data_IF_776027598692
#
_entry.id   IF_776027598692
#
_cell.length_a   1.000
_cell.length_b   1.000
_cell.length_c   1.000
_cell.angle_alpha   90.00
_cell.angle_beta   90.00
_cell.angle_gamma   90.00
#
_symmetry.space_group_name_H-M   'P 1'
#
loop_
_entity.id
_entity.type
_entity.pdbx_description
1 polymer ?
#
# COMPACT_ATOMS: atom_id res chain seq x y z
N UNK A 1 -14.36 -11.54 21.88
CA UNK A 1 -13.02 -12.21 21.18
C UNK A 1 -12.02 -11.22 21.65
N UNK A 2 -10.89 -11.67 22.17
CA UNK A 2 -9.69 -10.90 22.72
C UNK A 2 -9.47 -10.49 21.54
N UNK A 3 -8.44 -9.19 21.94
CA UNK A 3 -7.73 -8.93 20.49
C UNK A 3 -6.90 -9.51 20.09
N UNK A 4 -6.01 -10.04 20.81
CA UNK A 4 -5.42 -11.67 20.31
C UNK A 4 -6.09 -12.41 19.48
N UNK A 5 -6.74 -13.29 19.79
CA UNK A 5 -7.33 -13.73 19.30
C UNK A 5 -8.25 -12.96 17.67
N UNK A 6 -8.87 -12.32 17.96
CA UNK A 6 -9.30 -11.32 16.59
C UNK A 6 -7.72 -11.06 15.39
N UNK A 7 -6.98 -11.17 16.02
CA UNK A 7 -5.60 -10.67 15.49
C UNK A 7 -5.17 -12.17 14.70
N UNK A 8 -5.66 -13.10 15.41
CA UNK A 8 -4.74 -14.19 14.83
C UNK A 8 -5.47 -14.90 13.85
N UNK A 9 -6.76 -14.56 14.10
CA UNK A 9 -7.86 -15.03 12.76
C UNK A 9 -7.61 -14.19 11.65
N UNK A 10 -7.46 -12.70 11.93
CA UNK A 10 -7.10 -12.36 10.59
C UNK A 10 -5.12 -12.62 9.93
N UNK A 11 -4.58 -12.95 11.04
CA UNK A 11 -3.18 -13.42 10.43
C UNK A 11 -3.33 -15.16 9.60
N UNK A 12 -4.45 -15.56 10.17
CA UNK A 12 -4.51 -16.74 9.47
C UNK A 12 -5.27 -16.85 8.20
N UNK A 13 -6.72 -15.74 8.08
CA UNK A 13 -7.01 -15.52 6.74
C UNK A 13 -5.88 -15.00 5.87
N UNK A 14 -5.04 -14.31 5.68
CA UNK A 14 -4.07 -13.96 5.13
C UNK A 14 -3.72 -14.50 5.04
N UNK A 15 -2.99 -15.89 5.99
CA UNK A 15 -1.89 -17.04 5.94
C UNK A 15 -0.67 -15.93 6.18
N UNK A 16 0.36 -17.13 5.87
CA UNK A 16 1.53 -17.04 6.18
C UNK A 16 2.69 -18.08 5.17
N UNK A 17 3.64 -17.11 4.69
CA UNK A 17 4.63 -18.17 3.80
C UNK A 17 5.43 -19.44 4.98
N UNK A 18 5.94 -20.26 4.45
CA UNK A 18 6.84 -21.17 5.20
C UNK A 18 7.53 -20.15 5.83
N UNK A 19 8.40 -19.99 7.01
CA UNK A 19 9.58 -19.09 7.29
C UNK A 19 10.85 -19.27 6.63
N UNK A 20 11.10 -18.69 5.66
CA UNK A 20 12.41 -18.75 5.24
C UNK A 20 13.33 -17.20 5.45
N UNK A 21 14.47 -18.03 5.72
CA UNK A 21 15.55 -17.21 5.90
C UNK A 21 16.43 -16.55 4.97
N UNK A 22 16.00 -15.21 5.07
CA UNK A 22 16.99 -14.93 3.55
C UNK A 22 17.42 -13.46 3.73
N UNK A 23 17.96 -12.90 3.15
CA UNK A 23 18.62 -11.30 2.98
C UNK A 23 17.79 -10.57 2.70
N UNK A 24 16.64 -9.32 2.98
CA UNK A 24 15.51 -8.53 2.64
C UNK A 24 16.60 -7.29 2.37
N UNK A 25 17.93 -7.04 1.93
CA UNK A 25 18.14 -6.53 1.75
C UNK A 25 18.07 -5.26 0.64
N UNK A 26 18.50 -3.89 0.46
CA UNK A 26 17.89 -3.42 -0.88
C UNK A 26 19.00 -2.76 -1.68
N UNK A 27 19.21 -3.41 -2.98
CA UNK A 27 20.01 -3.04 -3.74
C UNK A 27 19.75 -2.19 -4.86
N UNK A 28 20.39 -1.06 -4.57
CA UNK A 28 20.35 0.14 -5.85
C UNK A 28 20.59 -0.01 -7.06
N UNK A 29 19.68 0.58 -8.18
CA UNK A 29 20.17 0.34 -9.62
C UNK A 29 20.33 1.32 -10.33
N UNK A 30 19.60 2.27 -9.86
CA UNK A 30 19.72 3.57 -10.84
C UNK A 30 18.85 4.56 -9.78
N UNK A 31 19.68 5.70 -10.03
CA UNK A 31 19.53 7.72 -9.25
C UNK A 31 19.60 8.39 -10.44
N UNK A 32 18.26 8.87 -10.39
CA UNK A 32 17.75 10.13 -11.04
C UNK A 32 17.66 11.34 -10.43
N UNK A 33 17.49 12.46 -11.05
CA UNK A 33 17.28 13.93 -10.06
C UNK A 33 15.97 14.54 -11.23
N UNK A 34 15.26 14.79 -10.71
CA UNK A 34 13.78 15.64 -11.11
C UNK A 34 14.10 16.85 -10.64
N UNK A 35 12.79 17.64 -10.89
CA UNK A 35 12.61 19.19 -10.62
C UNK A 35 12.42 19.17 -8.58
N UNK A 36 11.75 18.10 -8.54
CA UNK A 36 10.98 18.17 -6.61
C UNK A 36 11.82 16.84 -5.92
N UNK A 37 12.31 15.84 -6.40
CA UNK A 37 12.91 14.79 -5.75
C UNK A 37 14.28 14.03 -6.25
N UNK A 38 14.73 13.71 -5.65
CA UNK A 38 15.99 12.46 -5.88
C UNK A 38 15.52 11.17 -6.11
N UNK A 39 15.28 10.65 -6.94
CA UNK A 39 14.85 9.21 -7.18
C UNK A 39 15.76 7.98 -6.94
N UNK A 40 15.50 7.06 -6.08
CA UNK A 40 16.39 5.70 -6.78
C UNK A 40 16.06 4.20 -6.58
N UNK A 41 15.75 3.78 -7.51
CA UNK A 41 15.12 2.53 -8.12
C UNK A 41 16.17 1.75 -7.93
N UNK A 42 15.80 0.34 -7.25
CA UNK A 42 16.09 -0.89 -6.56
C UNK A 42 15.43 -1.83 -6.29
N UNK A 43 16.29 -2.96 -6.14
CA UNK A 43 15.75 -4.14 -5.57
C UNK A 43 15.78 -4.39 -4.49
N UNK A 44 14.71 -5.37 -4.08
CA UNK A 44 14.32 -5.77 -2.63
C UNK A 44 14.24 -7.44 -2.48
N UNK A 45 14.94 -8.35 -2.01
CA UNK A 45 14.14 -9.48 -2.03
C UNK A 45 12.94 -9.77 -1.23
N UNK A 46 12.04 -10.28 -1.94
CA UNK A 46 10.41 -10.83 -1.18
C UNK A 46 10.50 -12.09 -0.73
N UNK A 47 11.12 -13.22 -1.35
CA UNK A 47 11.52 -14.61 -1.00
C UNK A 47 13.10 -14.85 -1.44
N UNK A 48 13.78 -15.94 -1.35
CA UNK A 48 15.38 -16.13 -2.01
C UNK A 48 15.19 -16.32 -3.13
N UNK A 49 14.38 -15.84 -3.80
CA UNK A 49 15.01 -15.62 -5.49
C UNK A 49 13.27 -15.14 -6.26
N UNK A 50 12.64 -14.29 -5.81
CA UNK A 50 11.83 -13.31 -5.86
C UNK A 50 12.33 -11.78 -5.46
N UNK A 51 12.21 -11.15 -6.16
CA UNK A 51 13.01 -9.45 -6.08
C UNK A 51 11.53 -8.52 -6.36
N UNK A 52 11.17 -7.88 -5.78
CA UNK A 52 10.56 -6.45 -5.59
C UNK A 52 11.15 -5.27 -6.54
N UNK A 53 10.97 -4.20 -7.42
CA UNK A 53 11.43 -3.10 -7.51
C UNK A 53 10.44 -2.04 -6.67
N UNK A 54 11.36 -1.28 -5.99
CA UNK A 54 11.20 -0.70 -4.93
C UNK A 54 11.86 1.03 -5.47
N UNK A 55 10.82 1.88 -5.73
CA UNK A 55 11.22 3.49 -5.60
C UNK A 55 11.49 4.13 -4.54
N UNK A 56 12.61 5.16 -4.15
CA UNK A 56 12.65 5.85 -3.23
C UNK A 56 12.73 6.97 -3.85
N UNK A 57 11.91 8.07 -3.23
CA UNK A 57 11.90 9.52 -3.42
C UNK A 57 11.84 10.41 -1.99
N UNK A 58 13.27 11.20 -2.21
CA UNK A 58 13.49 12.03 -1.18
C UNK A 58 13.68 13.32 -2.04
N UNK A 59 12.90 14.69 -1.24
CA UNK A 59 12.97 15.99 -1.21
C UNK A 59 14.26 16.27 -1.81
N UNK A 60 14.75 17.44 -2.80
CA UNK A 60 15.83 17.54 -3.15
C UNK A 60 16.49 18.64 -1.92
N UNK A 61 15.79 19.34 -0.96
CA UNK A 61 15.54 19.68 -0.04
C UNK A 61 15.31 18.98 1.45
N UNK A 62 15.99 17.40 1.88
CA UNK A 62 15.46 17.29 2.86
C UNK A 62 16.13 17.82 4.69
N UNK A 63 15.00 18.03 4.78
CA UNK A 63 14.97 18.45 6.60
C UNK A 63 15.06 17.29 7.08
N UNK A 64 16.32 16.53 8.51
CA UNK A 64 16.29 15.33 8.40
C UNK A 64 15.84 15.34 10.03
N UNK A 65 15.87 14.14 10.84
CA UNK A 65 15.29 13.10 10.21
C UNK A 65 13.61 13.64 9.81
N UNK A 66 13.32 13.23 8.59
CA UNK A 66 12.23 13.32 7.89
C UNK A 66 11.10 12.19 8.34
N UNK A 67 9.75 12.76 8.15
CA UNK A 67 8.49 11.70 7.47
C UNK A 67 8.71 11.06 6.76
N UNK A 68 7.97 9.54 6.79
CA UNK A 68 7.92 8.64 5.47
C UNK A 68 6.60 8.46 5.58
N UNK A 69 6.36 7.82 4.26
CA UNK A 69 5.33 7.44 3.20
C UNK A 69 5.21 6.47 2.35
N UNK A 70 4.96 4.97 3.37
CA UNK A 70 4.86 3.88 2.01
C UNK A 70 3.90 3.91 1.38
N UNK A 71 3.95 3.94 -0.05
CA UNK A 71 2.94 4.11 -0.83
C UNK A 71 3.16 2.95 -2.37
N UNK A 72 2.53 1.83 -1.88
CA UNK A 72 2.41 0.29 -2.42
C UNK A 72 1.55 0.94 -3.64
N UNK A 73 1.16 0.43 -4.90
CA UNK A 73 0.45 0.40 -5.98
C UNK A 73 0.65 -0.51 -7.02
N UNK A 74 0.73 -0.59 -8.15
CA UNK A 74 0.95 -1.35 -9.22
C UNK A 74 2.62 -1.64 -9.52
N UNK A 75 3.33 -0.63 -9.69
CA UNK A 75 4.66 -0.28 -9.86
C UNK A 75 5.21 0.62 -9.64
N UNK A 76 6.50 1.32 -9.35
CA UNK A 76 6.93 2.52 -9.02
C UNK A 76 6.40 3.64 -10.11
N UNK A 77 7.05 3.45 -11.04
CA UNK A 77 6.83 4.38 -12.41
C UNK A 77 4.78 4.86 -11.99
N UNK A 78 4.12 3.87 -11.91
CA UNK A 78 2.78 4.90 -11.84
C UNK A 78 2.53 5.69 -10.98
N UNK A 79 3.20 5.35 -10.20
CA UNK A 79 3.19 6.37 -8.44
C UNK A 79 3.76 7.78 -8.59
N UNK A 80 4.98 7.87 -9.53
CA UNK A 80 6.10 8.29 -9.34
C UNK A 80 5.61 9.51 -10.83
N UNK A 81 4.76 8.78 -12.05
CA UNK A 81 4.13 9.90 -12.91
C UNK A 81 5.26 9.76 -13.62
N UNK A 82 6.39 9.50 -13.42
CA UNK A 82 7.48 9.32 -14.73
C UNK A 82 7.67 8.45 -15.45
N UNK A 83 8.30 8.31 -16.08
CA UNK A 83 9.08 6.73 -16.95
C UNK A 83 10.63 7.00 -16.45
N UNK A 84 11.45 6.08 -15.78
CA UNK A 84 12.29 5.73 -15.43
C UNK A 84 13.53 5.89 -16.51
N UNK A 85 13.35 5.87 -17.94
CA UNK A 85 14.34 5.53 -18.62
C UNK A 85 14.77 7.32 -19.25
N UNK A 86 13.07 7.94 -19.47
CA UNK A 86 13.71 9.19 -20.69
C UNK A 86 12.96 10.50 -19.00
N UNK A 87 12.68 9.78 -18.07
CA UNK A 87 12.41 11.14 -17.39
C UNK A 87 11.56 11.57 -17.56
N UNK A 88 10.53 11.29 -18.83
CA UNK A 88 9.53 12.20 -18.85
C UNK A 88 8.03 11.85 -18.23
N UNK A 89 7.22 12.92 -18.38
CA UNK A 89 6.05 12.79 -17.57
C UNK A 89 5.21 12.08 -18.34
N UNK A 90 4.32 10.36 -17.39
CA UNK A 90 3.67 9.64 -18.39
C UNK A 90 2.74 10.54 -19.04
N UNK A 91 2.22 10.21 -20.04
CA UNK A 91 0.93 10.67 -20.68
C UNK A 91 -0.56 10.37 -20.22
N UNK A 92 -1.59 10.77 -19.83
CA UNK A 92 -2.72 10.21 -19.51
C UNK A 92 -2.73 9.96 -17.91
N UNK A 93 -1.93 10.67 -17.15
CA UNK A 93 -1.76 10.36 -16.16
C UNK A 93 -3.29 10.96 -14.94
N UNK A 94 -4.13 9.79 -14.63
CA UNK A 94 -4.87 10.50 -13.28
C UNK A 94 -4.53 10.72 -12.60
N UNK A 95 -5.04 11.51 -11.08
CA UNK A 95 -4.46 12.22 -9.92
C UNK A 95 -3.98 10.59 -9.38
N UNK A 96 -4.16 9.75 -9.19
CA UNK A 96 -3.69 8.51 -8.56
C UNK A 96 -2.12 7.86 -9.47
N UNK A 97 -1.95 9.12 -10.09
CA UNK A 97 -0.37 8.81 -11.03
C UNK A 97 0.27 9.82 -10.17
N UNK A 98 0.07 10.36 -9.18
CA UNK A 98 0.90 11.30 -9.21
C UNK A 98 0.89 12.34 -7.54
N UNK A 99 0.66 10.85 -6.63
CA UNK A 99 0.36 10.54 -5.01
C UNK A 99 1.54 10.91 -4.43
N UNK A 100 2.60 9.97 -5.22
CA UNK A 100 4.13 10.26 -4.87
C UNK A 100 4.58 11.56 -4.81
N UNK A 101 4.42 12.30 -6.00
CA UNK A 101 5.08 13.49 -6.47
C UNK A 101 4.22 14.34 -5.18
N UNK A 102 2.96 14.42 -5.12
CA UNK A 102 2.36 15.42 -4.04
C UNK A 102 3.30 14.71 -2.24
N UNK A 103 2.75 14.16 -2.44
CA UNK A 103 3.69 13.66 -0.96
C UNK A 103 5.10 13.97 -0.45
N UNK A 104 6.16 14.12 -1.46
CA UNK A 104 7.33 14.33 -1.37
C UNK A 104 7.48 15.76 -1.84
N UNK A 105 6.60 16.60 -2.37
CA UNK A 105 6.91 18.19 -2.63
C UNK A 105 6.07 18.97 -1.02
N UNK A 106 5.60 18.12 0.30
CA UNK A 106 5.28 18.42 1.40
C UNK A 106 6.53 17.82 2.19
N UNK A 107 7.41 17.42 1.75
CA UNK A 107 8.89 17.09 2.48
C UNK A 107 8.85 15.58 2.94
N UNK A 108 7.66 14.70 2.41
CA UNK A 108 8.07 13.44 2.77
C UNK A 108 8.81 12.62 1.93
N UNK A 109 9.66 11.92 3.14
CA UNK A 109 10.15 10.71 1.72
C UNK A 109 9.54 9.55 1.35
N UNK A 110 9.61 8.87 0.25
CA UNK A 110 8.37 8.11 -0.06
C UNK A 110 9.06 6.89 -0.70
N UNK A 111 8.62 5.74 -0.79
CA UNK A 111 8.84 4.19 -0.86
C UNK A 111 7.84 3.86 -1.26
N UNK A 112 8.06 3.49 -2.83
CA UNK A 112 7.10 2.58 -3.30
C UNK A 112 7.17 1.72 -4.04
N UNK A 113 6.97 0.16 -3.46
CA UNK A 113 6.97 -0.97 -4.12
C UNK A 113 6.01 -1.37 -4.86
N UNK A 114 6.79 -2.09 -5.64
CA UNK A 114 5.85 -2.87 -7.04
C UNK A 114 5.29 -4.10 -6.17
N UNK A 115 4.35 -4.40 -6.39
CA UNK A 115 3.25 -5.51 -6.32
C UNK A 115 3.58 -6.94 -6.93
N UNK A 116 3.18 -8.01 -6.28
CA UNK A 116 3.55 -9.71 -6.79
C UNK A 116 3.23 -9.73 -8.28
N UNK A 117 1.99 -9.01 -9.18
CA UNK A 117 2.09 -9.44 -9.94
C UNK A 117 3.05 -9.05 -11.17
N UNK A 118 4.28 -8.60 -10.44
CA UNK A 118 5.21 -8.01 -11.79
C UNK A 118 6.63 -8.89 -11.05
N UNK A 119 6.49 -9.87 -10.07
CA UNK A 119 7.30 -10.32 -9.62
C UNK A 119 7.32 -11.83 -9.40
N UNK A 120 6.23 -12.67 -9.83
CA UNK A 120 5.75 -13.57 -10.12
C UNK A 120 4.42 -13.73 -10.85
N UNK A 121 4.62 -14.73 -11.87
CA UNK A 121 5.34 -15.33 -12.66
C UNK A 121 6.86 -14.67 -13.23
N UNK A 122 8.17 -14.75 -13.45
CA UNK A 122 8.60 -15.01 -14.41
C UNK A 122 7.35 -14.60 -16.49
N UNK A 123 7.36 -13.39 -16.31
CA UNK A 123 6.03 -13.20 -17.55
C UNK A 123 6.39 -12.25 -18.81
N UNK A 124 6.25 -12.57 -19.90
CA UNK A 124 6.47 -11.92 -20.88
C UNK A 124 5.60 -11.01 -21.30
N UNK A 125 4.29 -10.46 -21.18
CA UNK A 125 3.71 -10.00 -20.88
C UNK A 125 3.35 -8.53 -20.46
N UNK A 126 3.08 -7.33 -21.19
CA UNK A 126 2.86 -5.89 -20.45
C UNK A 126 2.87 -6.11 -19.56
N UNK A 127 3.76 -4.81 -18.31
CA UNK A 127 3.17 -4.93 -16.67
C UNK A 127 1.93 -4.44 -16.59
N UNK A 128 1.34 -3.72 -17.80
CA UNK A 128 -0.89 -3.01 -17.57
C UNK A 128 -1.31 -4.82 -17.87
N UNK A 129 -0.41 -6.08 -18.30
CA UNK A 129 -1.47 -7.02 -18.79
C UNK A 129 -2.49 -7.67 -17.82
N UNK A 130 -3.47 -7.10 -17.70
CA UNK A 130 -4.44 -7.92 -16.51
C UNK A 130 -4.40 -9.36 -16.42
N UNK A 131 -4.04 -10.48 -17.15
CA UNK A 131 -3.74 -11.37 -17.03
C UNK A 131 -2.49 -11.76 -16.00
N UNK A 132 -1.59 -11.46 -15.98
CA UNK A 132 -0.78 -11.14 -15.13
C UNK A 132 -1.28 -11.39 -13.86
N UNK A 133 -2.14 -11.13 -13.10
CA UNK A 133 -2.72 -11.33 -11.55
C UNK A 133 -3.10 -12.73 -11.45
N UNK A 134 -3.58 -13.30 -12.34
CA UNK A 134 -4.71 -14.57 -12.30
C UNK A 134 -2.98 -15.78 -12.58
N UNK A 135 -2.22 -15.42 -13.01
CA UNK A 135 -1.01 -15.87 -13.50
C UNK A 135 -0.13 -16.18 -12.14
N UNK A 136 0.07 -14.72 -11.61
CA UNK A 136 0.51 -14.80 -9.94
C UNK A 136 0.42 -15.87 -9.07
N UNK A 137 -1.20 -15.00 -8.77
CA UNK A 137 -2.24 -15.74 -7.70
C UNK A 137 -2.31 -17.19 -7.69
N UNK A 138 -2.11 -17.97 -8.97
CA UNK A 138 -2.09 -19.09 -9.57
C UNK A 138 -0.67 -19.95 -8.82
N UNK A 139 0.48 -19.08 -9.49
CA UNK A 139 1.82 -19.60 -8.78
C UNK A 139 2.10 -19.43 -7.68
N UNK A 140 1.40 -18.39 -6.93
CA UNK A 140 1.63 -18.39 -5.19
C UNK A 140 1.07 -19.14 -4.56
N UNK A 141 -0.14 -19.86 -5.31
CA UNK A 141 -0.83 -20.66 -4.42
C UNK A 141 -0.16 -22.20 -4.76
N UNK A 142 0.27 -22.47 -6.10
CA UNK A 142 1.48 -23.39 -5.56
C UNK A 142 2.62 -23.40 -4.78
N UNK A 143 3.54 -22.16 -4.63
CA UNK A 143 4.16 -22.26 -4.19
C UNK A 143 3.76 -22.03 -2.49
N UNK A 144 3.04 -21.57 -2.12
CA UNK A 144 2.33 -21.27 -0.30
C UNK A 144 1.30 -21.26 -0.72
N UNK A 145 0.37 -22.83 -0.42
CA UNK A 145 -1.23 -23.11 -0.56
C UNK A 145 -1.97 -22.63 0.51
N UNK A 146 -1.30 -21.92 2.13
CA UNK A 146 -2.00 -21.37 2.65
C UNK A 146 -1.87 -19.94 2.85
N UNK A 147 -1.30 -19.64 1.07
CA UNK A 147 -1.31 -18.23 1.61
C UNK A 147 -2.35 -17.54 0.52
N UNK A 148 -2.81 -16.21 0.73
CA UNK A 148 -3.41 -15.51 -0.06
C UNK A 148 -2.64 -14.37 -0.71
N UNK A 149 -2.97 -14.16 -2.06
CA UNK A 149 -2.04 -13.34 -2.63
C UNK A 149 -2.90 -11.59 -2.01
N UNK A 150 -3.68 -11.17 -1.26
CA UNK A 150 -3.65 -10.11 -0.17
C UNK A 150 -2.55 -10.46 1.18
N UNK A 151 -2.11 -11.53 1.30
CA UNK A 151 -1.43 -11.98 2.39
C UNK A 151 -0.20 -11.47 1.56
N UNK A 152 0.05 -11.78 0.24
CA UNK A 152 1.54 -11.97 -0.18
C UNK A 152 1.73 -10.36 -0.54
N UNK A 153 0.76 -9.42 -0.83
CA UNK A 153 0.99 -8.08 -0.88
C UNK A 153 1.26 -7.14 0.25
N UNK A 154 0.65 -7.79 1.52
CA UNK A 154 0.73 -7.19 2.84
C UNK A 154 2.24 -7.52 3.40
N UNK A 155 2.97 -8.80 3.15
CA UNK A 155 3.97 -8.79 3.34
C UNK A 155 5.20 -8.73 2.73
N UNK A 156 5.20 -8.56 1.22
CA UNK A 156 6.31 -7.51 0.33
C UNK A 156 6.13 -5.78 0.85
N UNK A 157 4.85 -5.77 1.20
CA UNK A 157 4.94 -4.08 1.14
C UNK A 157 5.46 -4.08 3.04
N UNK A 158 5.51 -4.89 3.80
CA UNK A 158 5.75 -4.97 5.34
C UNK A 158 7.02 -4.80 4.89
N UNK A 159 7.97 -5.30 4.17
CA UNK A 159 9.32 -5.91 3.78
C UNK A 159 9.93 -4.31 3.26
N UNK A 160 9.13 -3.52 2.40
CA UNK A 160 9.18 -2.02 1.87
C UNK A 160 9.31 -1.07 3.16
N UNK A 161 8.38 -1.76 4.35
CA UNK A 161 8.15 -0.63 5.42
C UNK A 161 9.63 -0.49 6.22
N UNK A 162 10.02 -1.77 6.49
CA UNK A 162 11.07 -2.57 7.14
C UNK A 162 12.59 -1.49 6.68
N UNK A 163 12.76 -1.76 5.43
CA UNK A 163 13.51 -0.51 4.69
C UNK A 163 13.29 1.22 4.79
N UNK A 164 12.32 1.34 4.32
CA UNK A 164 12.33 2.65 4.84
C UNK A 164 12.08 3.29 6.86
N UNK A 165 11.73 2.28 7.32
CA UNK A 165 11.78 2.47 8.92
C UNK A 165 13.30 2.35 9.69
N UNK A 166 14.06 1.77 8.84
CA UNK A 166 15.55 1.54 8.29
C UNK A 166 16.83 2.81 7.94
N UNK A 167 16.07 3.92 7.00
CA UNK A 167 16.57 4.57 6.38
C UNK A 167 16.81 5.57 7.14
N UNK A 168 18.58 6.10 7.43
CA UNK A 168 18.71 7.03 8.49
C UNK A 168 18.23 8.53 7.68
N UNK A 169 17.56 8.75 6.96
CA UNK A 169 17.18 10.18 6.66
C UNK A 169 16.09 10.07 7.17
N UNK A 170 15.26 8.98 7.85
CA UNK A 170 13.68 8.87 8.04
C UNK A 170 13.69 9.09 9.60
N UNK A 171 12.52 9.49 10.01
CA UNK A 171 12.55 9.25 11.40
C UNK A 171 11.55 8.06 11.67
N UNK A 172 12.05 6.82 12.72
CA UNK A 172 10.66 5.64 12.68
C UNK A 172 9.85 5.94 13.36
N UNK A 173 9.25 6.93 13.97
CA UNK A 173 8.44 7.77 14.80
C UNK A 173 7.04 8.51 13.83
N UNK A 174 7.36 8.56 12.60
CA UNK A 174 6.66 9.77 12.02
C UNK A 174 6.53 8.92 10.37
N UNK A 175 6.09 7.54 10.34
CA UNK A 175 5.93 6.52 9.68
C UNK A 175 3.93 6.97 9.00
N UNK A 176 4.05 6.94 7.74
CA UNK A 176 2.75 6.40 7.31
C UNK A 176 2.57 5.23 6.17
N UNK A 177 1.28 5.04 5.96
CA UNK A 177 0.80 4.60 4.81
C UNK A 177 -0.17 4.91 4.03
N UNK A 178 -0.05 5.05 2.57
CA UNK A 178 -1.18 5.58 1.95
C UNK A 178 -1.22 4.41 0.68
N UNK A 179 -2.65 5.18 -0.24
CA UNK A 179 -2.75 4.57 -0.91
C UNK A 179 -4.00 4.41 -2.20
N UNK A 180 -4.12 4.42 -3.43
CA UNK A 180 -5.20 4.17 -3.54
C UNK A 180 -5.45 2.96 -4.24
N UNK A 181 -7.13 2.40 -4.83
CA UNK A 181 -7.50 1.64 -5.06
C UNK A 181 -6.36 0.09 -4.60
N UNK A 182 -5.85 -0.49 -5.30
CA UNK A 182 -5.18 -1.73 -4.92
C UNK A 182 -4.59 -0.89 -3.76
N UNK A 183 -3.64 -0.31 -4.42
CA UNK A 183 -2.89 0.73 -3.24
C UNK A 183 -3.56 0.78 -2.16
N UNK A 184 -4.49 1.21 -2.15
CA UNK A 184 -5.89 0.90 -0.73
C UNK A 184 -5.90 -0.08 -0.15
N UNK A 185 -6.59 -0.89 -0.52
CA UNK A 185 -6.09 -2.23 0.01
C UNK A 185 -4.86 -2.72 0.75
N UNK A 186 -4.03 -2.43 0.46
CA UNK A 186 -2.26 -2.74 0.89
C UNK A 186 -2.22 -1.68 2.34
N UNK A 187 -2.49 -0.32 1.80
CA UNK A 187 -2.13 0.49 2.59
C UNK A 187 -3.01 -0.06 4.42
N UNK A 188 -4.09 0.26 3.93
CA UNK A 188 -5.18 -0.43 4.85
C UNK A 188 -4.97 -1.87 5.78
N UNK A 189 -4.20 -2.57 4.85
CA UNK A 189 -4.01 -3.66 5.80
C UNK A 189 -2.57 -3.54 6.50
N UNK A 190 -1.14 -2.99 6.15
CA UNK A 190 -0.14 -2.64 6.62
C UNK A 190 -0.30 -1.95 7.86
N UNK A 191 -0.75 -0.63 7.26
CA UNK A 191 -1.32 0.38 8.52
C UNK A 191 -2.09 0.04 9.92
N UNK A 192 -2.98 -1.13 9.84
CA UNK A 192 -3.39 -2.21 10.80
C UNK A 192 -2.53 -2.91 11.08
N UNK A 193 -1.52 -3.62 10.86
CA UNK A 193 -0.80 -4.59 11.16
C UNK A 193 0.14 -4.11 11.74
N UNK A 194 0.68 -3.57 11.59
CA UNK A 194 2.12 -2.48 12.13
C UNK A 194 2.15 -1.78 12.99
N UNK A 195 2.48 -1.80 13.80
CA UNK A 195 2.07 -0.86 14.78
C UNK A 195 3.04 0.19 14.98
N UNK A 196 4.38 0.71 13.85
CA UNK A 196 4.96 1.30 13.78
C UNK A 196 4.16 2.66 12.98
N UNK A 197 3.57 2.37 12.45
CA UNK A 197 2.62 3.14 11.69
C UNK A 197 1.53 3.88 12.04
N UNK A 198 1.65 5.45 12.09
CA UNK A 198 1.34 6.42 12.80
C UNK A 198 -0.41 6.81 12.08
N UNK A 199 -0.25 6.97 10.90
CA UNK A 199 -1.49 7.27 9.69
C UNK A 199 -1.32 6.17 8.90
N UNK A 200 -2.69 6.53 8.39
CA UNK A 200 -3.18 6.03 7.20
C UNK A 200 -4.23 6.31 6.06
N UNK A 201 -3.69 6.80 5.25
CA UNK A 201 -4.83 7.18 4.03
C UNK A 201 -4.72 6.22 3.03
N UNK A 202 -6.26 5.94 2.94
CA UNK A 202 -6.81 4.71 2.31
C UNK A 202 -7.80 5.26 1.23
N UNK A 203 -7.54 5.24 -0.45
CA UNK A 203 -8.86 5.62 -1.49
C UNK A 203 -9.40 4.73 -2.18
N UNK A 204 -10.54 4.86 -2.05
CA UNK A 204 -11.66 4.20 -3.12
C UNK A 204 -11.18 2.73 -3.14
N UNK A 205 -11.02 1.90 -1.94
CA UNK A 205 -10.44 0.29 -2.18
C UNK A 205 -11.48 -0.65 -1.78
N UNK A 206 -12.58 -0.09 -1.35
CA UNK A 206 -13.76 -1.04 -1.28
C UNK A 206 -13.44 -1.85 -0.08
N UNK A 207 -13.77 -0.97 1.40
CA UNK A 207 -14.12 -1.44 2.90
C UNK A 207 -14.95 -2.05 3.42
N UNK A 208 -15.88 -2.49 2.20
CA UNK A 208 -17.24 -3.59 2.55
C UNK A 208 -16.54 -4.40 1.39
N UNK A 209 -16.86 -5.58 1.76
CA UNK A 209 -16.60 -6.99 1.32
C UNK A 209 -17.22 -7.18 -0.44
N UNK A 210 -18.63 -6.55 -0.44
CA UNK A 210 -19.32 -6.74 -1.43
C UNK A 210 -19.30 -5.50 -2.54
N UNK A 211 -18.60 -4.16 -1.99
CA UNK A 211 -18.28 -3.23 -2.31
C UNK A 211 -17.27 -2.85 -3.94
N UNK A 212 -15.70 -4.04 -4.31
CA UNK A 212 -15.19 -4.60 -4.67
C UNK A 212 -15.12 -5.87 -5.09
N UNK A 213 -13.83 -5.99 -5.74
CA UNK A 213 -13.49 -7.34 -6.28
C UNK A 213 -12.40 -8.14 -5.52
N UNK A 214 -12.88 -8.18 -4.11
CA UNK A 214 -12.43 -9.04 -2.92
C UNK A 214 -12.13 -10.61 -3.24
N UNK A 215 -12.95 -10.84 -4.10
CA UNK A 215 -13.15 -12.33 -4.49
C UNK A 215 -11.91 -13.01 -5.11
N UNK A 216 -11.25 -12.18 -5.61
CA UNK A 216 -10.04 -12.38 -6.92
C UNK A 216 -9.73 -12.64 -6.17
N UNK A 217 -8.69 -13.79 -6.92
CA UNK A 217 -7.74 -15.03 -6.54
C UNK A 217 -6.64 -14.12 -6.08
N UNK A 218 -6.15 -13.47 -6.51
CA UNK A 218 -4.99 -12.29 -6.08
C UNK A 218 -5.19 -11.63 -4.92
N UNK A 219 -6.38 -11.86 -4.05
CA UNK A 219 -6.79 -10.93 -3.47
C UNK A 219 -7.13 -12.15 -1.90
N UNK A 220 -8.65 -12.21 -1.67
CA UNK A 220 -8.68 -13.81 -0.89
C UNK A 220 -9.28 -14.93 -1.37
N UNK A 221 -10.25 -14.62 -2.80
CA UNK A 221 -9.95 -15.88 -3.47
C UNK A 221 -11.36 -16.61 -2.82
N UNK A 222 -11.06 -17.90 -2.75
CA UNK A 222 -12.04 -18.80 -2.08
C UNK A 222 -11.87 -18.61 -0.58
N UNK A 223 -11.21 -18.39 0.22
CA UNK A 223 -11.43 -17.73 1.50
C UNK A 223 -12.51 -16.87 1.37
N UNK A 224 -12.79 -15.76 1.10
CA UNK A 224 -13.59 -14.53 1.04
C UNK A 224 -14.85 -15.33 1.45
N UNK A 225 -15.37 -16.19 0.92
CA UNK A 225 -16.85 -16.61 1.54
C UNK A 225 -17.02 -17.35 3.00
N UNK A 226 -15.47 -18.08 3.79
CA UNK A 226 -16.00 -18.73 4.63
C UNK A 226 -15.47 -17.52 5.67
N UNK A 227 -14.96 -16.36 5.27
CA UNK A 227 -14.70 -15.12 6.12
C UNK A 227 -15.76 -14.55 6.72
N UNK A 228 -16.96 -14.07 5.19
CA UNK A 228 -18.12 -13.25 5.36
C UNK A 228 -18.92 -14.01 6.43
N UNK A 229 -18.93 -15.50 6.43
CA UNK A 229 -19.57 -16.81 7.12
C UNK A 229 -19.17 -16.33 8.77
N UNK A 230 -18.62 -16.39 9.01
CA UNK A 230 -17.29 -16.18 10.37
C UNK A 230 -17.23 -14.91 10.91
N UNK A 231 -17.86 -13.81 10.19
CA UNK A 231 -18.48 -12.58 10.64
C UNK A 231 -17.16 -11.90 10.76
N UNK A 232 -16.14 -11.75 9.71
CA UNK A 232 -15.24 -11.11 9.41
C UNK A 232 -15.73 -10.04 8.45
N UNK A 233 -15.69 -8.63 8.88
CA UNK A 233 -15.48 -7.55 8.21
C UNK A 233 -14.04 -6.46 8.18
N UNK A 234 -13.86 -5.58 7.32
CA UNK A 234 -12.59 -4.81 7.32
C UNK A 234 -12.45 -3.72 8.66
N UNK A 235 -13.43 -3.39 9.18
CA UNK A 235 -13.46 -2.43 10.75
C UNK A 235 -13.03 -2.95 11.73
N UNK A 236 -13.18 -4.53 12.17
CA UNK A 236 -11.87 -4.90 13.22
C UNK A 236 -10.70 -4.81 12.97
N UNK A 237 -10.22 -4.70 11.95
CA UNK A 237 -8.38 -4.29 11.94
C UNK A 237 -7.87 -2.93 12.16
N UNK A 238 -9.29 -1.73 11.95
CA UNK A 238 -9.28 -0.31 13.16
C UNK A 238 -9.23 -0.89 14.25
N UNK A 239 -9.98 -2.01 15.21
CA UNK A 239 -10.14 -2.34 16.50
C UNK A 239 -8.82 -3.00 17.25
N UNK A 240 -8.15 -3.59 15.84
CA UNK A 240 -6.53 -4.61 16.24
C UNK A 240 -5.40 -3.20 16.41
N UNK A 241 -5.90 -1.97 15.70
CA UNK A 241 -5.07 -0.43 15.53
C UNK A 241 -5.69 0.62 16.52
N UNK A 242 -6.40 0.88 17.52
CA UNK A 242 -6.82 1.93 18.52
C UNK A 242 -5.98 3.15 18.21
N UNK A 243 -4.68 3.22 17.99
CA UNK A 243 -3.76 3.72 17.97
C UNK A 243 -3.40 4.89 16.71
N UNK A 244 -3.72 4.03 15.77
CA UNK A 244 -3.20 4.34 14.03
C UNK A 244 -4.38 5.53 13.75
N UNK A 245 -4.39 6.81 13.21
CA UNK A 245 -5.47 7.33 12.58
C UNK A 245 -5.70 6.91 11.57
N UNK A 246 -6.72 7.19 10.99
CA UNK A 246 -7.18 6.84 9.65
C UNK A 246 -8.11 7.67 8.86
N UNK A 247 -7.75 7.95 7.71
CA UNK A 247 -8.88 8.45 6.24
C UNK A 247 -8.75 8.22 5.47
N UNK A 248 -10.26 7.53 5.39
CA UNK A 248 -11.09 7.04 4.25
C UNK A 248 -11.62 7.81 3.17
N UNK A 249 -10.99 8.16 2.17
CA UNK A 249 -11.65 8.92 0.68
C UNK A 249 -12.17 7.85 0.14
N UNK A 250 -13.09 8.20 -0.10
CA UNK A 250 -14.77 7.80 -0.84
C UNK A 250 -15.29 8.21 -2.25
N UNK A 251 -14.95 6.95 -3.10
CA UNK A 251 -15.91 7.60 -4.50
C UNK A 251 -16.34 6.93 -4.88
N UNK A 252 -16.29 5.72 -5.58
CA UNK A 252 -16.87 4.32 -6.34
C UNK A 252 -17.25 3.41 -5.63
N UNK A 253 -15.99 2.53 -5.15
CA UNK A 253 -16.16 1.54 -4.29
C UNK A 253 -15.99 1.86 -2.90
N UNK A 254 -16.03 2.69 -2.34
CA UNK A 254 -16.24 3.24 -1.01
C UNK A 254 -17.43 4.49 -1.35
N UNK A 255 -18.18 4.47 -0.60
CA UNK A 255 -19.66 5.51 -0.54
C UNK A 255 -19.86 5.74 0.97
N UNK A 256 -20.93 6.73 1.16
CA UNK A 256 -21.41 6.99 2.46
C UNK A 256 -21.25 6.06 3.57
N UNK A 257 -22.04 4.85 2.37
CA UNK A 257 -22.69 3.35 3.78
C UNK A 257 -20.89 2.72 4.14
N UNK A 258 -19.96 2.98 3.68
CA UNK A 258 -18.67 2.77 4.02
C UNK A 258 -18.36 2.96 5.31
N UNK A 259 -19.03 4.20 6.07
CA UNK A 259 -18.49 4.46 6.91
C UNK A 259 -18.80 3.93 8.72
N UNK A 260 -20.04 3.17 7.82
CA UNK A 260 -20.14 2.08 8.90
C UNK A 260 -18.79 1.34 9.63
N UNK A 261 -17.46 0.99 8.52
CA UNK A 261 -16.51 0.56 9.30
C UNK A 261 -15.65 1.43 9.76
N UNK A 262 -15.89 2.52 9.58
CA UNK A 262 -14.70 3.26 10.25
C UNK A 262 -15.62 3.84 12.28
N UNK A 263 -14.49 4.02 12.65
CA UNK A 263 -14.65 4.79 13.78
C UNK A 263 -15.35 6.36 14.05
N UNK A 264 -15.14 6.40 14.85
CA UNK A 264 -16.23 7.89 14.96
C UNK A 264 -14.68 9.08 14.78
N UNK A 265 -13.53 8.69 15.40
CA UNK A 265 -12.39 9.21 15.25
C UNK A 265 -12.02 9.66 13.78
N UNK A 266 -12.30 8.42 12.35
CA UNK A 266 -11.45 8.38 11.70
C UNK A 266 -12.11 9.50 10.87
N UNK A 267 -10.87 9.74 9.70
CA UNK A 267 -11.38 10.83 8.78
C UNK A 267 -12.13 10.44 7.47
N UNK A 268 -12.65 11.13 7.29
CA UNK A 268 -13.55 10.38 5.50
C UNK A 268 -14.28 11.91 5.03
N UNK A 269 -14.36 11.28 3.52
CA UNK A 269 -13.95 12.03 2.53
C UNK A 269 -14.95 11.95 1.36
N UNK A 270 -16.27 11.83 1.47
CA UNK A 270 -17.23 10.81 0.17
C UNK A 270 -16.95 12.04 -0.94
N UNK A 271 -16.32 11.98 -2.09
CA UNK A 271 -16.93 12.84 -3.13
C UNK A 271 -17.62 12.32 -4.07
N UNK A 272 -17.92 10.99 -4.18
CA UNK A 272 -18.59 10.45 -5.29
C UNK A 272 -18.49 10.91 -6.36
N UNK A 273 -17.55 11.39 -7.20
CA UNK A 273 -17.07 11.74 -8.35
C UNK A 273 -16.36 10.51 -9.33
N UNK A 274 -16.76 9.34 -9.06
CA UNK A 274 -16.10 8.40 -9.65
C UNK A 274 -14.53 7.58 -8.67
N UNK A 275 -14.02 6.31 -9.69
CA UNK A 275 -12.94 6.04 -8.61
C UNK A 275 -11.55 6.40 -8.56
N UNK A 276 -11.50 7.81 -9.28
CA UNK A 276 -10.21 8.93 -8.88
C UNK A 276 -10.61 9.37 -8.19
N UNK A 277 -10.07 10.10 -6.78
CA UNK A 277 -10.10 10.63 -5.93
C UNK A 277 -9.99 12.35 -6.93
N UNK A 278 -10.95 12.82 -6.02
CA UNK A 278 -10.41 14.59 -6.56
C UNK A 278 -9.18 15.96 -5.85
N UNK A 279 -9.19 16.60 -6.39
CA UNK A 279 -7.79 17.28 -5.69
C UNK A 279 -8.25 17.65 -4.44
N UNK A 280 -9.61 18.01 -4.04
CA UNK A 280 -9.79 18.62 -2.60
C UNK A 280 -10.32 17.59 -1.86
N UNK A 281 -10.54 15.87 -2.20
CA UNK A 281 -10.52 15.05 -1.55
C UNK A 281 -9.05 15.33 -1.22
N UNK A 282 -7.83 14.66 -2.06
CA UNK A 282 -6.70 14.43 -1.81
C UNK A 282 -5.85 15.78 -0.90
N UNK A 283 -6.31 16.80 -1.36
CA UNK A 283 -5.82 17.66 -0.29
C UNK A 283 -6.49 17.86 1.38
N UNK A 284 -7.49 17.38 1.55
CA UNK A 284 -7.78 17.10 2.55
C UNK A 284 -6.83 15.92 3.75
N UNK A 285 -6.75 14.40 2.77
CA UNK A 285 -6.28 13.59 3.04
C UNK A 285 -4.89 14.22 3.55
N UNK A 286 -4.55 14.70 2.79
CA UNK A 286 -2.78 15.33 3.09
C UNK A 286 -2.51 16.18 4.00
N UNK A 287 -3.32 16.72 4.42
CA UNK A 287 -3.97 17.58 5.58
C UNK A 287 -4.29 16.80 6.79
N UNK A 288 -4.70 16.11 6.78
CA UNK A 288 -4.72 14.70 7.56
C UNK A 288 -3.72 14.18 8.09
N UNK A 289 -2.84 13.79 6.93
CA UNK A 289 -1.27 13.46 7.52
C UNK A 289 -0.04 14.07 7.81
N UNK A 290 -0.25 15.61 7.57
CA UNK A 290 0.26 16.13 8.11
C UNK A 290 0.03 16.61 9.88
N UNK A 291 -1.12 16.59 9.86
CA UNK A 291 -1.78 16.37 11.34
C UNK A 291 -1.43 15.66 12.27
N UNK A 292 -1.14 14.57 11.35
CA UNK A 292 -0.89 13.58 12.47
C UNK A 292 0.82 12.73 12.45
N UNK A 293 1.52 13.44 11.37
CA UNK A 293 3.18 13.22 11.22
C UNK A 293 3.89 14.50 11.75
N UNK A 294 3.11 15.50 11.72
CA UNK A 294 4.21 16.67 12.11
C UNK A 294 3.91 17.73 13.04
N UNK A 295 2.66 17.57 13.24
CA UNK A 295 1.73 18.47 14.18
C UNK A 295 1.61 17.46 15.95
N UNK A 296 1.49 16.37 15.78
CA UNK A 296 1.58 15.01 16.50
C UNK A 296 3.01 14.94 17.36
#
# INVERSE_FOLDING_TARGET
MHAEELKARWLDALGSPTPRVFDAGFTPLQRFECEDYVGTVGVQFTEPDVRQRILVMKPRCLAKPAPAVLLPFYYPERIAGIEFDTLERRDNTPESSILGLALVRRGYVVYAPETYHLNLPKCELGRDAWPRWAMAAAELQQRHPDWTGMGKLVADARLALDLMAADDDVDPNRLAVAGHSLGGKIAFFVGTLDSRIRCIVASDFGILWDSTNWHDEWYFGRKLAAMKAAGMHLGQLLELAPAVRFFLIAGQYDHAGSRVELRDSDGFCNHAAGHAPTPEALAQAWGFLDQCLLEG
#
